data_IF_889754517821
#
_entry.id   IF_889754517821
#
_cell.length_a   1.000
_cell.length_b   1.000
_cell.length_c   1.000
_cell.angle_alpha   90.00
_cell.angle_beta   90.00
_cell.angle_gamma   90.00
#
_symmetry.space_group_name_H-M   'P 1'
#
loop_
_entity.id
_entity.type
_entity.pdbx_description
1 polymer ?
#
# COMPACT_ATOMS: atom_id res chain seq x y z
N UNK A 1 22.29 37.57 20.46
CA UNK A 1 21.79 37.70 21.43
C UNK A 1 20.28 38.34 20.89
N UNK A 2 19.88 37.34 20.68
CA UNK A 2 18.76 37.57 19.86
C UNK A 2 17.10 36.41 19.88
N UNK A 3 16.35 37.12 20.60
CA UNK A 3 15.25 36.61 21.33
C UNK A 3 14.84 35.29 20.46
N UNK A 4 14.01 34.37 20.26
CA UNK A 4 12.89 33.55 19.85
C UNK A 4 11.91 34.04 19.99
N UNK A 5 10.99 34.56 18.59
CA UNK A 5 10.21 34.61 18.54
C UNK A 5 8.93 33.34 18.88
N UNK A 6 8.05 33.62 19.46
CA UNK A 6 6.74 32.81 20.38
C UNK A 6 5.99 32.39 19.28
N UNK A 7 5.93 31.24 18.75
CA UNK A 7 5.11 31.04 17.98
C UNK A 7 3.60 30.87 18.69
N UNK A 8 2.42 31.42 18.33
CA UNK A 8 0.99 31.66 18.86
C UNK A 8 0.58 30.06 18.47
N UNK A 9 0.05 29.34 20.09
CA UNK A 9 -0.58 28.47 20.37
C UNK A 9 -1.71 28.31 19.30
N UNK A 10 -1.81 27.11 18.87
CA UNK A 10 -3.32 27.00 17.75
C UNK A 10 -4.52 26.72 18.62
N UNK A 11 -5.33 27.27 18.69
CA UNK A 11 -6.57 27.04 18.87
C UNK A 11 -7.01 25.94 18.73
N UNK A 12 -7.96 24.72 19.92
CA UNK A 12 -8.13 23.12 18.97
C UNK A 12 -9.52 23.78 18.99
N UNK A 13 -9.55 23.18 17.38
CA UNK A 13 -11.33 23.47 16.92
C UNK A 13 -11.56 22.04 17.00
N UNK A 14 -13.12 22.56 18.27
CA UNK A 14 -13.89 21.67 18.33
C UNK A 14 -14.64 21.57 17.33
N UNK A 15 -15.15 19.92 17.57
CA UNK A 15 -16.12 19.85 16.19
C UNK A 15 -16.84 20.14 16.37
N UNK A 16 -18.27 20.84 15.05
CA UNK A 16 -19.51 21.62 14.95
C UNK A 16 -19.97 20.05 15.36
N UNK A 17 -20.94 20.18 16.29
CA UNK A 17 -22.19 19.61 16.97
C UNK A 17 -23.00 19.10 15.25
N UNK A 18 -23.34 17.52 14.49
CA UNK A 18 -24.34 17.72 13.81
C UNK A 18 -25.67 18.29 14.23
N UNK A 19 -25.96 19.26 13.00
CA UNK A 19 -27.07 20.03 13.06
C UNK A 19 -28.10 18.65 12.80
N UNK A 20 -28.98 18.53 13.63
CA UNK A 20 -30.42 17.54 13.23
C UNK A 20 -31.35 18.34 12.19
N UNK A 21 -31.30 17.24 11.41
CA UNK A 21 -31.99 17.57 10.12
C UNK A 21 -33.00 16.88 10.81
N UNK A 22 -34.10 17.80 11.04
CA UNK A 22 -35.57 18.05 11.65
C UNK A 22 -36.28 17.15 9.86
N UNK A 23 -37.23 16.02 10.11
CA UNK A 23 -38.36 15.88 9.44
C UNK A 23 -38.35 15.99 8.18
N UNK A 24 -37.20 14.92 7.29
CA UNK A 24 -37.63 14.84 6.18
C UNK A 24 -39.15 13.12 6.29
N UNK A 25 -40.43 13.47 5.77
CA UNK A 25 -40.75 12.41 5.34
C UNK A 25 -40.67 11.10 4.63
N UNK A 26 -40.85 10.26 5.27
CA UNK A 26 -40.76 8.79 5.27
C UNK A 26 -41.78 8.69 3.75
N UNK A 27 -41.65 9.56 2.74
CA UNK A 27 -41.80 9.22 1.59
C UNK A 27 -41.58 7.48 0.97
N UNK A 28 -42.33 6.44 1.31
CA UNK A 28 -42.35 5.10 0.35
C UNK A 28 -41.45 5.47 -1.04
N UNK A 29 -40.11 5.03 -0.17
CA UNK A 29 -39.11 4.30 -1.22
C UNK A 29 -39.36 3.29 -2.13
N UNK A 30 -39.88 3.06 -3.15
CA UNK A 30 -39.71 1.78 -3.93
C UNK A 30 -38.38 0.95 -3.63
N UNK A 31 -38.65 -0.18 -4.16
CA UNK A 31 -37.63 -1.22 -3.78
C UNK A 31 -37.06 -0.36 -4.89
N UNK A 32 -35.81 -0.12 -3.75
CA UNK A 32 -34.40 0.14 -5.03
C UNK A 32 -33.90 -0.60 -5.30
N UNK A 33 -33.14 -0.52 -6.84
CA UNK A 33 -32.19 -1.26 -7.22
C UNK A 33 -31.70 -2.37 -6.67
N UNK A 34 -32.36 -3.59 -6.48
CA UNK A 34 -31.54 -4.57 -5.94
C UNK A 34 -30.21 -4.86 -6.09
N UNK A 35 -29.06 -4.52 -5.54
CA UNK A 35 -27.77 -4.90 -5.75
C UNK A 35 -27.64 -5.96 -6.00
N UNK A 36 -27.42 -6.73 -6.36
CA UNK A 36 -27.37 -8.81 -6.14
C UNK A 36 -26.08 -8.31 -5.01
N UNK A 37 -25.30 -9.50 -4.29
CA UNK A 37 -24.30 -9.40 -3.63
C UNK A 37 -23.40 -9.59 -4.35
N UNK A 38 -22.35 -9.21 -4.35
CA UNK A 38 -21.35 -9.36 -5.19
C UNK A 38 -20.94 -10.43 -5.10
N UNK A 39 -20.85 -10.99 -6.51
CA UNK A 39 -20.05 -12.77 -6.52
C UNK A 39 -19.11 -13.07 -5.98
N UNK A 40 -18.99 -14.01 -5.11
CA UNK A 40 -17.72 -14.26 -4.50
C UNK A 40 -16.26 -14.03 -5.34
N UNK A 41 -15.29 -13.57 -4.99
CA UNK A 41 -14.31 -12.91 -5.89
C UNK A 41 -13.36 -14.40 -6.08
N UNK A 42 -13.29 -15.15 -7.68
CA UNK A 42 -12.78 -16.19 -8.00
C UNK A 42 -11.38 -16.20 -7.72
N UNK A 43 -10.85 -17.42 -7.23
CA UNK A 43 -9.48 -17.53 -6.82
C UNK A 43 -8.71 -16.71 -7.39
N UNK A 44 -7.42 -16.34 -7.01
CA UNK A 44 -6.62 -15.52 -7.90
C UNK A 44 -5.49 -16.85 -8.98
N UNK A 45 -6.04 -16.37 -10.31
CA UNK A 45 -5.21 -16.95 -11.34
C UNK A 45 -3.77 -16.69 -11.09
N UNK A 46 -2.74 -18.57 -10.84
CA UNK A 46 -1.57 -18.49 -10.94
C UNK A 46 -0.98 -17.23 -12.27
N UNK A 47 0.37 -16.86 -11.66
CA UNK A 47 1.04 -16.24 -12.81
C UNK A 47 2.39 -16.91 -12.84
N UNK A 48 2.68 -16.85 -14.37
CA UNK A 48 4.24 -17.46 -14.47
C UNK A 48 5.17 -17.04 -13.52
N UNK A 49 6.34 -17.29 -12.89
CA UNK A 49 7.22 -16.60 -12.33
C UNK A 49 8.27 -15.99 -13.12
N UNK A 50 8.57 -14.94 -12.55
CA UNK A 50 9.29 -13.90 -13.11
C UNK A 50 10.73 -13.35 -12.48
N UNK A 51 11.92 -13.62 -13.07
CA UNK A 51 13.11 -13.83 -12.32
C UNK A 51 14.23 -12.53 -12.93
N UNK A 52 14.90 -12.18 -12.36
CA UNK A 52 16.36 -11.13 -12.73
C UNK A 52 17.18 -12.00 -13.28
N UNK A 53 17.91 -10.97 -14.58
CA UNK A 53 18.75 -11.71 -15.02
C UNK A 53 20.09 -12.54 -14.61
N UNK A 54 20.18 -11.75 -13.61
CA UNK A 54 20.94 -12.28 -12.18
C UNK A 54 20.63 -13.60 -11.02
N UNK A 55 19.20 -13.61 -11.22
CA UNK A 55 18.74 -14.51 -10.19
C UNK A 55 18.91 -14.11 -8.88
N UNK A 56 18.87 -12.93 -8.41
CA UNK A 56 18.49 -11.97 -7.33
C UNK A 56 17.44 -11.84 -6.91
N UNK A 57 16.13 -11.59 -7.80
CA UNK A 57 15.03 -11.47 -7.82
C UNK A 57 14.41 -12.49 -8.06
N UNK A 58 13.25 -12.82 -7.29
CA UNK A 58 12.32 -14.04 -8.13
C UNK A 58 11.12 -13.21 -7.80
N UNK A 59 9.89 -13.29 -8.86
CA UNK A 59 8.56 -12.79 -8.50
C UNK A 59 7.93 -13.76 -8.84
N UNK A 60 6.84 -14.43 -7.88
CA UNK A 60 5.97 -15.46 -8.13
C UNK A 60 4.14 -14.60 -8.19
N UNK A 61 3.39 -15.01 -7.90
CA UNK A 61 2.20 -14.50 -8.28
C UNK A 61 1.62 -13.79 -6.94
N UNK A 62 2.07 -14.33 -5.53
CA UNK A 62 1.81 -13.83 -4.38
C UNK A 62 3.41 -13.22 -3.84
N UNK A 63 4.39 -13.91 -4.08
CA UNK A 63 5.26 -13.74 -3.36
C UNK A 63 6.79 -12.72 -3.99
N UNK A 64 7.52 -12.34 -3.65
CA UNK A 64 8.84 -11.85 -4.26
C UNK A 64 10.03 -12.28 -3.24
N UNK A 65 10.77 -12.68 -3.83
CA UNK A 65 12.26 -13.21 -3.44
C UNK A 65 13.18 -12.23 -3.56
N UNK A 66 13.86 -11.76 -2.96
CA UNK A 66 14.76 -10.64 -2.84
C UNK A 66 16.27 -11.10 -2.20
N UNK A 67 17.27 -11.63 -2.92
CA UNK A 67 18.65 -11.82 -2.17
C UNK A 67 18.37 -13.20 -1.18
N UNK A 68 17.15 -13.58 -1.05
CA UNK A 68 17.40 -15.09 -0.29
C UNK A 68 16.01 -14.73 0.88
N UNK A 69 15.77 -13.29 0.90
CA UNK A 69 14.41 -13.16 1.86
C UNK A 69 13.25 -12.80 0.75
N UNK A 70 12.71 -14.05 1.67
CA UNK A 70 11.01 -13.98 1.13
C UNK A 70 10.32 -12.70 1.34
N UNK A 71 9.12 -12.06 0.60
CA UNK A 71 8.67 -10.60 0.66
C UNK A 71 6.97 -11.00 0.15
N UNK A 72 5.72 -11.37 0.89
CA UNK A 72 4.58 -11.29 0.59
C UNK A 72 4.17 -10.09 -0.22
N UNK A 73 3.31 -10.11 -1.09
CA UNK A 73 3.50 -9.26 -1.93
C UNK A 73 1.76 -7.60 -1.31
N UNK A 74 0.92 -8.95 -0.33
CA UNK A 74 0.06 -8.17 0.19
C UNK A 74 0.86 -7.18 1.33
N UNK A 75 2.02 -7.40 1.68
CA UNK A 75 2.68 -6.71 2.55
C UNK A 75 3.14 -5.56 2.30
N UNK A 76 3.28 -5.41 1.01
CA UNK A 76 4.23 -4.44 0.07
C UNK A 76 3.14 -3.38 -0.38
N UNK A 77 3.46 -2.09 -0.13
CA UNK A 77 2.42 -1.02 -0.95
C UNK A 77 3.15 -0.89 -2.04
N UNK A 78 4.43 -0.87 -2.29
CA UNK A 78 4.75 -0.25 -3.86
C UNK A 78 6.41 -0.87 -3.47
N UNK A 79 6.93 -0.95 -5.16
CA UNK A 79 8.42 -0.61 -5.17
C UNK A 79 9.24 0.12 -6.09
N UNK A 80 10.10 0.31 -5.91
CA UNK A 80 10.56 1.54 -6.70
C UNK A 80 11.80 1.45 -6.83
N UNK A 81 12.41 1.57 -8.10
CA UNK A 81 14.09 1.66 -8.65
C UNK A 81 14.70 3.44 -8.78
N UNK A 82 15.66 3.48 -7.65
CA UNK A 82 16.22 4.66 -7.19
C UNK A 82 17.66 4.49 -8.27
N UNK A 83 18.14 5.36 -9.04
CA UNK A 83 19.28 5.57 -9.80
C UNK A 83 20.03 6.27 -8.80
N UNK A 84 20.97 6.00 -7.89
CA UNK A 84 21.88 6.77 -7.05
C UNK A 84 23.45 7.35 -7.76
N UNK A 85 23.53 8.37 -8.16
CA UNK A 85 24.61 8.81 -8.65
C UNK A 85 25.60 9.43 -7.23
N UNK A 86 26.91 8.58 -7.21
CA UNK A 86 27.77 9.00 -6.32
C UNK A 86 27.93 10.41 -6.28
N UNK A 87 27.50 11.96 -6.04
CA UNK A 87 27.79 13.24 -6.19
C UNK A 87 29.18 13.26 -5.73
N UNK A 88 29.32 12.63 -4.53
CA UNK A 88 30.97 12.82 -3.41
C UNK A 88 31.69 12.53 -4.26
N UNK A 89 31.96 11.19 -4.94
CA UNK A 89 33.02 10.58 -6.05
C UNK A 89 33.52 11.43 -7.17
N UNK A 90 32.47 12.43 -8.12
CA UNK A 90 32.47 13.49 -8.61
C UNK A 90 33.21 14.28 -8.27
N UNK A 91 32.59 14.81 -6.82
CA UNK A 91 33.62 15.98 -6.51
C UNK A 91 34.76 15.59 -5.83
N UNK A 92 35.22 14.62 -5.68
CA UNK A 92 36.23 14.43 -5.08
C UNK A 92 37.30 14.18 -6.81
N UNK A 93 36.77 13.32 -7.52
CA UNK A 93 37.29 13.70 -8.40
C UNK A 93 37.51 14.48 -9.29
N UNK A 94 36.59 15.32 -9.49
CA UNK A 94 36.64 16.66 -10.39
C UNK A 94 37.76 17.85 -9.11
N UNK A 95 37.51 17.48 -8.18
CA UNK A 95 38.44 18.65 -7.03
C UNK A 95 40.28 17.69 -7.24
N UNK A 96 40.49 16.80 -7.30
CA UNK A 96 41.53 15.76 -7.43
C UNK A 96 42.07 16.52 -8.69
N UNK A 97 41.49 16.46 -9.66
CA UNK A 97 41.64 16.42 -10.98
C UNK A 97 42.27 18.58 -10.83
N UNK A 98 41.39 19.01 -10.42
CA UNK A 98 41.85 20.24 -10.28
C UNK A 98 42.91 20.77 -9.54
N UNK A 99 43.36 20.14 -8.48
CA UNK A 99 44.71 19.95 -7.56
C UNK A 99 45.47 19.36 -8.28
N UNK A 100 45.47 18.20 -9.27
CA UNK A 100 46.73 18.05 -9.81
C UNK A 100 47.19 18.91 -10.76
N UNK A 101 46.27 19.65 -11.52
CA UNK A 101 46.44 20.29 -12.60
C UNK A 101 47.04 21.84 -12.33
N UNK A 102 46.56 22.28 -11.00
CA UNK A 102 47.33 23.03 -10.27
C UNK A 102 48.88 22.96 -9.81
N UNK A 103 48.95 21.73 -9.61
CA UNK A 103 50.38 21.51 -8.75
C UNK A 103 51.33 21.03 -10.39
N UNK A 104 50.59 20.90 -11.27
CA UNK A 104 51.38 20.52 -12.47
C UNK A 104 51.81 21.67 -13.09
N UNK A 105 51.13 22.73 -13.07
CA UNK A 105 51.01 24.13 -13.88
C UNK A 105 51.96 25.31 -13.17
N UNK A 106 52.02 25.33 -11.83
CA UNK A 106 53.56 25.50 -10.42
C UNK A 106 54.30 24.88 -10.99
N UNK A 107 54.55 23.79 -11.30
CA UNK A 107 55.63 23.08 -11.92
C UNK A 107 56.35 22.18 -10.19
N UNK A 108 55.10 22.05 -9.37
CA UNK A 108 55.40 21.25 -7.67
C UNK A 108 55.62 20.03 -8.28
N UNK A 109 54.55 19.61 -9.40
CA UNK A 109 54.83 18.21 -10.11
C UNK A 109 55.82 18.19 -11.18
N UNK A 110 56.36 17.16 -11.12
CA UNK A 110 56.94 16.57 -12.50
C UNK A 110 55.92 15.70 -13.26
N UNK A 111 56.13 15.80 -14.31
CA UNK A 111 55.44 14.64 -15.47
C UNK A 111 54.85 13.55 -15.76
N UNK A 112 55.75 12.50 -14.35
CA UNK A 112 55.02 11.53 -14.44
C UNK A 112 54.57 11.37 -13.16
N UNK A 113 54.35 12.13 -12.46
CA UNK A 113 53.73 12.01 -11.00
C UNK A 113 52.38 12.69 -11.27
N UNK A 114 52.28 13.82 -12.54
CA UNK A 114 51.21 14.18 -12.64
C UNK A 114 50.33 13.36 -13.57
N UNK A 115 50.95 12.85 -14.80
CA UNK A 115 50.25 12.30 -15.31
C UNK A 115 49.50 10.75 -14.56
N UNK A 116 49.88 10.00 -13.88
CA UNK A 116 49.67 9.13 -12.81
C UNK A 116 48.37 9.45 -12.05
N UNK A 117 48.40 10.99 -11.62
CA UNK A 117 47.38 11.51 -11.09
C UNK A 117 45.76 11.86 -11.37
N UNK A 118 46.06 12.32 -12.89
CA UNK A 118 45.31 12.58 -13.81
C UNK A 118 44.76 11.65 -14.48
N UNK A 119 45.12 10.39 -14.39
CA UNK A 119 44.37 9.13 -14.51
C UNK A 119 44.19 8.38 -13.54
N UNK A 120 44.72 8.57 -12.18
CA UNK A 120 43.45 8.07 -10.96
C UNK A 120 42.63 8.67 -10.63
N UNK A 121 42.32 10.12 -10.97
CA UNK A 121 41.36 11.26 -10.73
C UNK A 121 40.23 10.92 -11.55
N UNK A 122 40.77 10.58 -13.10
CA UNK A 122 40.10 10.50 -14.22
C UNK A 122 39.22 8.80 -13.73
N UNK A 123 39.58 7.83 -13.40
CA UNK A 123 39.13 6.48 -13.15
C UNK A 123 38.31 7.06 -11.73
N UNK A 124 38.26 7.84 -10.83
CA UNK A 124 37.38 8.19 -9.74
C UNK A 124 36.42 9.08 -10.49
N UNK A 125 36.34 9.85 -11.69
CA UNK A 125 35.25 10.10 -12.25
C UNK A 125 33.98 9.36 -12.53
N UNK A 126 34.86 8.43 -13.61
CA UNK A 126 33.91 7.52 -14.19
C UNK A 126 33.51 6.43 -13.48
N UNK A 127 33.76 5.95 -12.65
CA UNK A 127 33.24 5.18 -11.32
C UNK A 127 32.24 6.23 -10.54
N UNK A 128 32.41 7.19 -10.57
CA UNK A 128 31.15 8.57 -9.83
C UNK A 128 30.37 8.36 -11.02
N UNK A 129 30.92 8.36 -11.94
CA UNK A 129 29.26 8.12 -13.40
C UNK A 129 28.61 6.90 -13.27
N UNK A 130 29.67 6.03 -12.73
CA UNK A 130 28.70 4.64 -12.90
C UNK A 130 27.85 4.52 -11.95
N UNK A 131 27.17 5.27 -11.06
CA UNK A 131 26.16 4.92 -10.29
C UNK A 131 25.81 3.37 -9.46
N UNK A 132 24.87 3.68 -8.43
CA UNK A 132 24.50 2.06 -8.75
C UNK A 132 22.70 2.07 -8.15
N UNK A 133 22.37 1.48 -8.85
CA UNK A 133 20.79 0.93 -8.97
C UNK A 133 20.36 0.68 -7.69
N UNK A 134 19.47 0.91 -6.86
CA UNK A 134 18.97 0.36 -5.65
C UNK A 134 17.10 0.60 -5.66
N UNK A 135 16.80 -0.90 -5.18
CA UNK A 135 15.31 -1.11 -5.09
C UNK A 135 14.95 -0.30 -3.94
N UNK A 136 14.06 -0.22 -3.89
CA UNK A 136 13.64 0.29 -2.56
C UNK A 136 11.91 -0.85 -2.65
N UNK A 137 11.98 -1.09 -1.47
CA UNK A 137 10.63 -2.13 -1.30
C UNK A 137 9.98 -0.92 -0.19
N UNK A 138 8.87 -0.59 -0.37
CA UNK A 138 7.89 0.18 0.59
C UNK A 138 7.05 -0.66 1.32
N UNK A 139 7.37 -0.91 2.41
CA UNK A 139 6.07 -2.42 3.05
C UNK A 139 5.43 -1.36 3.76
N UNK A 140 4.25 -2.51 4.52
CA UNK A 140 3.17 -1.56 4.75
C UNK A 140 3.24 -1.64 6.18
N UNK A 141 3.34 -0.90 7.21
CA UNK A 141 3.62 -0.36 8.67
C UNK A 141 5.22 -0.52 9.22
N UNK A 142 6.06 -1.08 8.21
CA UNK A 142 7.71 -1.19 8.27
C UNK A 142 8.27 0.05 7.38
N UNK A 143 9.88 -0.07 8.22
CA UNK A 143 10.92 0.46 7.43
C UNK A 143 10.92 -0.05 5.80
N UNK A 144 11.48 0.94 4.78
CA UNK A 144 11.52 0.81 4.02
C UNK A 144 12.94 0.24 3.54
N UNK A 145 12.67 -0.74 2.89
CA UNK A 145 14.21 -2.04 2.33
C UNK A 145 14.72 -1.23 1.26
N UNK A 146 15.71 -1.27 1.15
CA UNK A 146 16.89 -0.51 0.39
C UNK A 146 17.82 -1.99 -0.34
N UNK A 147 17.94 -1.94 -1.21
CA UNK A 147 18.42 -3.33 -2.30
C UNK A 147 19.24 -2.81 -3.06
N UNK A 148 20.54 -2.57 -3.00
CA UNK A 148 21.66 -2.48 -4.42
C UNK A 148 21.71 -3.62 -5.47
N UNK A 149 21.62 -3.14 -6.74
CA UNK A 149 20.98 -3.70 -7.91
C UNK A 149 22.03 -3.49 -8.54
N UNK A 150 22.68 -4.72 -9.64
CA UNK A 150 24.26 -4.24 -10.35
C UNK A 150 23.17 -3.94 -11.93
N UNK A 151 24.34 -3.17 -12.79
CA UNK A 151 23.92 -3.95 -13.77
C UNK A 151 23.34 -2.09 -14.56
N UNK A 152 22.74 -2.33 -15.08
CA UNK A 152 21.96 -1.37 -16.14
C UNK A 152 20.77 -0.93 -15.41
N UNK A 153 20.11 0.24 -15.83
CA UNK A 153 18.61 0.77 -15.05
C UNK A 153 17.07 0.26 -15.48
N UNK A 154 17.35 0.08 -16.91
CA UNK A 154 16.40 -0.31 -18.15
C UNK A 154 15.61 -1.69 -17.32
N UNK A 155 15.94 -3.05 -17.25
CA UNK A 155 16.01 -3.94 -16.84
C UNK A 155 15.40 -3.93 -15.30
N UNK A 156 15.81 -3.66 -14.14
CA UNK A 156 15.18 -3.37 -13.29
C UNK A 156 13.75 -2.52 -13.07
N UNK A 157 13.65 -1.60 -14.16
CA UNK A 157 12.37 -0.65 -14.25
C UNK A 157 11.27 -1.57 -14.42
N UNK A 158 11.29 -2.33 -15.44
CA UNK A 158 10.52 -3.23 -16.07
C UNK A 158 9.76 -4.16 -15.62
N UNK A 159 11.33 -4.56 -14.52
CA UNK A 159 10.41 -5.55 -13.61
C UNK A 159 9.85 -4.64 -12.70
N UNK A 160 10.32 -3.89 -11.85
CA UNK A 160 9.61 -2.93 -10.62
C UNK A 160 8.45 -2.46 -11.27
N UNK A 161 8.31 -2.40 -12.39
CA UNK A 161 6.91 -2.29 -12.99
C UNK A 161 6.19 -3.44 -12.96
N UNK A 162 5.99 -4.86 -13.29
CA UNK A 162 5.54 -6.21 -12.89
C UNK A 162 5.44 -6.36 -11.38
N UNK A 163 6.48 -6.29 -11.04
CA UNK A 163 6.20 -6.46 -9.54
C UNK A 163 5.10 -5.21 -8.71
N UNK A 164 4.65 -3.97 -8.73
CA UNK A 164 3.53 -2.94 -9.28
C UNK A 164 2.19 -3.60 -9.57
N UNK A 165 2.37 -4.10 -10.66
CA UNK A 165 1.24 -4.60 -11.34
C UNK A 165 0.59 -5.56 -10.55
N UNK A 166 1.95 -6.54 -9.81
CA UNK A 166 0.81 -7.63 -9.26
C UNK A 166 1.10 -7.03 -8.31
N UNK A 167 1.95 -6.02 -7.32
CA UNK A 167 1.18 -5.67 -5.88
C UNK A 167 -0.13 -5.44 -5.91
N UNK A 168 -0.84 -4.71 -7.06
CA UNK A 168 -1.88 -4.02 -7.20
C UNK A 168 -2.91 -5.32 -7.45
N UNK A 169 -2.87 -6.28 -8.03
CA UNK A 169 -3.63 -7.04 -8.36
C UNK A 169 -4.01 -8.13 -7.06
N UNK A 170 -2.95 -8.44 -6.11
CA UNK A 170 -3.24 -8.57 -5.08
C UNK A 170 -4.24 -8.32 -3.92
N UNK A 171 -4.00 -7.12 -3.45
CA UNK A 171 -4.27 -5.48 -2.92
C UNK A 171 -6.02 -5.55 -3.67
N UNK A 172 -6.32 -5.23 -5.25
CA UNK A 172 -7.71 -5.77 -5.63
C UNK A 172 -8.06 -6.84 -5.63
N UNK A 173 -7.86 -7.96 -5.14
CA UNK A 173 -8.43 -9.26 -4.58
C UNK A 173 -8.54 -9.28 -3.83
N UNK A 174 -7.85 -8.53 -2.54
CA UNK A 174 -8.13 -9.18 -1.04
C UNK A 174 -9.38 -7.60 -0.46
N UNK A 175 -9.30 -6.40 -1.41
CA UNK A 175 -10.03 -5.83 -1.03
C UNK A 175 -11.58 -6.40 -1.69
N UNK A 176 -12.02 -7.32 -3.11
CA UNK A 176 -13.25 -7.88 -3.22
C UNK A 176 -13.55 -8.70 -2.54
N UNK A 177 -12.39 -9.62 -1.76
CA UNK A 177 -12.50 -10.70 -0.56
C UNK A 177 -13.56 -9.81 0.81
N UNK A 178 -13.00 -8.89 0.76
CA UNK A 178 -13.31 -8.29 2.52
C UNK A 178 -14.78 -7.23 1.95
N UNK A 179 -14.95 -6.99 0.60
CA UNK A 179 -16.32 -5.87 0.30
C UNK A 179 -17.13 -7.77 0.10
N UNK A 180 -17.20 -8.42 -0.31
CA UNK A 180 -17.67 -9.57 -0.39
C UNK A 180 -18.29 -10.06 1.30
N UNK A 181 -17.28 -10.41 1.79
CA UNK A 181 -17.49 -10.77 3.30
C UNK A 181 -18.25 -9.56 3.94
N UNK A 182 -18.17 -8.23 3.99
CA UNK A 182 -19.07 -7.14 4.72
C UNK A 182 -20.34 -7.50 3.99
N UNK A 183 -20.87 -7.47 2.74
CA UNK A 183 -22.09 -7.78 2.05
C UNK A 183 -22.58 -8.65 2.16
N UNK A 184 -22.32 -9.83 2.99
CA UNK A 184 -22.55 -11.20 3.34
C UNK A 184 -22.77 -10.86 4.91
N UNK A 185 -22.08 -10.76 5.68
CA UNK A 185 -22.26 -9.92 7.41
C UNK A 185 -23.88 -9.16 7.43
N UNK A 186 -23.59 -7.92 6.32
CA UNK A 186 -25.01 -7.12 6.18
C UNK A 186 -26.33 -7.78 6.07
N UNK A 187 -25.89 -8.47 4.66
CA UNK A 187 -27.45 -9.57 4.99
C UNK A 187 -27.64 -10.88 5.40
N UNK A 188 -26.93 -11.24 6.56
CA UNK A 188 -27.30 -12.02 7.17
C UNK A 188 -27.44 -10.93 8.50
N UNK A 189 -27.40 -9.93 8.98
CA UNK A 189 -27.61 -8.94 9.92
C UNK A 189 -29.28 -8.11 9.36
N UNK A 190 -29.48 -8.66 8.00
CA UNK A 190 -30.90 -8.48 7.99
C UNK A 190 -31.88 -9.07 8.07
N UNK A 191 -31.24 -10.76 7.84
CA UNK A 191 -32.57 -11.88 7.77
C UNK A 191 -32.79 -11.46 9.15
N UNK A 192 -31.27 -11.82 9.97
CA UNK A 192 -31.68 -12.06 11.06
C UNK A 192 -32.68 -10.44 12.06
N UNK A 193 -32.77 -9.42 11.65
CA UNK A 193 -33.61 -8.59 12.16
C UNK A 193 -35.18 -8.99 11.35
N UNK A 194 -35.39 -9.06 10.33
CA UNK A 194 -36.61 -9.65 9.71
C UNK A 194 -37.24 -11.28 10.63
N UNK A 195 -36.10 -11.56 10.96
CA UNK A 195 -36.86 -13.12 11.97
C UNK A 195 -37.25 -12.51 12.94
N UNK A 196 -36.67 -11.77 13.65
CA UNK A 196 -36.56 -11.22 14.83
C UNK A 196 -38.54 -10.23 14.88
N UNK A 197 -38.42 -9.77 14.05
CA UNK A 197 -40.09 -8.83 13.39
C UNK A 197 -40.83 -9.94 13.42
N UNK A 198 -40.51 -10.84 12.81
CA UNK A 198 -41.41 -11.91 11.86
C UNK A 198 -42.21 -12.84 13.96
N UNK A 199 -41.09 -13.13 14.92
CA UNK A 199 -40.87 -13.69 15.44
C UNK A 199 -42.24 -12.78 16.86
N UNK A 200 -42.02 -11.29 16.75
CA UNK A 200 -42.88 -10.68 17.31
C UNK A 200 -43.61 -10.47 16.79
N UNK A 201 -44.23 -10.13 15.94
CA UNK A 201 -45.68 -10.40 15.66
C UNK A 201 -46.34 -11.74 15.58
N UNK A 202 -46.02 -12.81 15.63
CA UNK A 202 -46.07 -13.84 16.13
C UNK A 202 -46.68 -13.87 17.14
N UNK A 203 -45.64 -13.18 18.35
CA UNK A 203 -46.11 -13.26 19.71
C UNK A 203 -47.79 -12.58 20.48
N UNK A 204 -47.52 -11.10 19.67
CA UNK A 204 -48.74 -10.16 19.31
C UNK A 204 -49.66 -10.61 18.79
N UNK A 205 -50.15 -11.54 17.74
CA UNK A 205 -50.96 -12.34 17.37
C UNK A 205 -51.76 -13.58 18.54
N UNK A 206 -50.27 -14.24 19.50
CA UNK A 206 -50.89 -14.75 19.89
C UNK A 206 -51.23 -14.26 21.27
N UNK A 207 -50.87 -12.77 21.56
CA UNK A 207 -51.88 -12.28 23.12
C UNK A 207 -53.09 -11.96 22.45
N UNK A 208 -53.53 -11.56 21.64
CA UNK A 208 -54.55 -10.64 21.38
C UNK A 208 -55.73 -11.98 21.15
N UNK A 209 -55.40 -13.66 21.30
CA UNK A 209 -56.55 -14.28 20.94
C UNK A 209 -56.95 -14.45 22.57
N UNK A 210 -57.76 -13.36 23.35
CA UNK A 210 -57.97 -14.18 24.59
C UNK A 210 -59.25 -15.50 24.01
N UNK A 211 -58.80 -15.92 25.44
CA UNK A 211 -59.61 -17.54 25.38
C UNK A 211 -60.58 -17.27 25.35
N UNK A 212 -61.37 -17.98 23.67
CA UNK A 212 -62.70 -17.89 23.80
C UNK A 212 -63.11 -19.72 24.24
N UNK A 213 -62.82 -19.73 25.85
CA UNK A 213 -62.90 -20.91 26.89
C UNK A 213 -64.39 -20.50 26.63
N UNK A 214 -65.58 -20.25 25.88
CA UNK A 214 -66.79 -20.20 26.85
C UNK A 214 -67.25 -21.41 27.50
N UNK A 215 -67.61 -21.24 28.87
CA UNK A 215 -67.81 -21.92 29.94
C UNK A 215 -69.08 -23.20 29.09
N UNK A 216 -68.10 -24.51 28.73
CA UNK A 216 -69.32 -25.47 28.41
C UNK A 216 -70.12 -25.52 29.60
N UNK A 217 -71.30 -25.51 29.92
CA UNK A 217 -72.67 -25.33 31.15
C UNK A 217 -72.90 -27.56 31.08
N UNK A 218 -72.86 -27.77 31.59
CA UNK A 218 -73.54 -28.82 32.38
C UNK A 218 -74.76 -29.38 31.62
N UNK A 219 -74.77 -30.00 31.16
CA UNK A 219 -76.41 -30.45 30.52
C UNK A 219 -76.80 -31.12 31.83
N UNK A 220 -78.10 -30.58 32.05
CA UNK A 220 -78.94 -30.88 33.45
C UNK A 220 -79.52 -32.81 32.82
N UNK A 221 -79.55 -33.61 33.37
CA UNK A 221 -80.61 -34.44 33.52
C UNK A 221 -80.95 -34.63 34.30
#
# INVERSE_FOLDING_TARGET
>A
MTDPEAQPAAEPILPEAPEQLSGASLASAGPGPYFAPPAAPEPLAPLPPVASPDGRVELTGTTLLVRGHLYLLRELERADVMHVRWLLWYLLGALGLAAVMIAFLENWLKTGPAMLGMTLTTLLLIYGHRGTNRLRLFRLGREVVNVALPGETAPWQRLTAEINRRIFRVHDHAAREAAALLAAADEATRLAAQAAQAAQAIAEAAQEQPGNTGPIAPDEV
#
